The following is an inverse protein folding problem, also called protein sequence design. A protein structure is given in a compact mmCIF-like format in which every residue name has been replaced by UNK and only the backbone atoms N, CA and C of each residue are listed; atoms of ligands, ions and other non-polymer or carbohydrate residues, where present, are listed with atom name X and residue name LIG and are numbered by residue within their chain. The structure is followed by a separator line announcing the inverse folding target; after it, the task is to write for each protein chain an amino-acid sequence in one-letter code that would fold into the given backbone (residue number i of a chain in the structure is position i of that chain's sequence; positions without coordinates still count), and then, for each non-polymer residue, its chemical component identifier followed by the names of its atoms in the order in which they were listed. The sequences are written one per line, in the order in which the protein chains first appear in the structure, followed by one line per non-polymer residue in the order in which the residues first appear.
data_IF_277303102950
#
_entry.id   IF_277303102950
#
_cell.length_a   1.000
_cell.length_b   1.000
_cell.length_c   1.000
_cell.angle_alpha   90.00
_cell.angle_beta   90.00
_cell.angle_gamma   90.00
#
_symmetry.space_group_name_H-M   'P 1'
#
loop_
_entity.id
_entity.type
_entity.pdbx_description
1 polymer ?
#
# COMPACT_ATOMS: atom_id res chain seq x y z
N UNK A 1 -7.90 9.24 9.36
CA UNK A 1 -6.78 8.62 9.12
C UNK A 1 -5.74 9.72 9.35
N UNK A 2 -4.47 9.24 9.99
CA UNK A 2 -3.49 9.52 10.04
C UNK A 2 -2.37 8.57 9.30
N UNK A 3 -1.53 8.96 7.94
CA UNK A 3 -0.52 8.30 7.32
C UNK A 3 0.22 7.22 7.89
N UNK A 4 0.49 6.38 7.28
CA UNK A 4 1.30 5.50 7.99
C UNK A 4 2.74 6.36 8.73
N UNK A 5 3.45 6.93 7.85
CA UNK A 5 4.22 7.99 8.41
C UNK A 5 4.20 8.43 9.48
N UNK A 6 2.54 8.93 9.47
CA UNK A 6 2.81 10.04 11.32
C UNK A 6 2.97 9.14 12.46
N UNK A 7 2.37 7.72 11.98
CA UNK A 7 2.22 6.75 13.03
C UNK A 7 3.48 6.11 13.45
N UNK A 8 4.30 6.07 12.59
CA UNK A 8 5.72 5.44 12.25
C UNK A 8 6.57 6.84 13.30
N UNK A 9 6.19 8.11 13.06
CA UNK A 9 7.41 9.16 13.70
C UNK A 9 7.04 9.36 14.96
N UNK A 10 5.80 9.27 15.27
CA UNK A 10 4.94 9.04 16.50
C UNK A 10 5.66 7.96 17.50
N UNK A 11 5.46 6.59 17.23
CA UNK A 11 5.94 5.54 17.67
C UNK A 11 7.77 5.51 18.11
N UNK A 12 8.04 6.66 17.13
CA UNK A 12 9.91 6.74 17.22
C UNK A 12 9.93 7.71 18.56
N UNK A 13 9.23 8.86 18.23
CA UNK A 13 9.19 9.49 19.37
C UNK A 13 8.43 9.27 20.51
N UNK A 14 7.63 8.55 20.46
CA UNK A 14 7.50 7.42 22.19
C UNK A 14 8.19 7.12 22.52
N UNK A 15 9.39 5.89 21.78
CA UNK A 15 10.07 5.30 22.34
C UNK A 15 11.43 6.22 22.82
N UNK A 16 12.10 7.11 21.76
CA UNK A 16 12.90 7.94 22.57
C UNK A 16 12.50 8.85 23.66
N UNK A 17 11.82 9.21 23.93
CA UNK A 17 10.78 9.89 25.44
C UNK A 17 11.07 9.09 26.24
N UNK A 18 10.94 7.84 26.52
CA UNK A 18 11.14 6.79 27.62
C UNK A 18 12.49 6.60 27.60
N UNK A 19 13.68 6.83 26.83
CA UNK A 19 14.81 6.42 27.12
C UNK A 19 15.30 7.56 28.33
N UNK A 20 15.76 6.80 29.71
CA UNK A 20 16.06 7.40 30.42
C UNK A 20 17.62 8.83 30.56
N UNK A 21 18.57 8.72 29.25
CA UNK A 21 19.11 9.16 28.87
C UNK A 21 18.39 10.79 28.12
N UNK A 22 17.23 10.75 28.23
CA UNK A 22 16.46 11.78 27.29
C UNK A 22 15.66 12.36 28.50
N UNK A 23 14.76 11.50 29.15
CA UNK A 23 13.58 11.52 30.41
C UNK A 23 14.09 12.95 31.12
N UNK A 24 12.96 14.14 31.51
CA UNK A 24 12.95 15.29 31.91
C UNK A 24 13.91 16.30 31.20
N UNK A 25 14.96 15.90 30.05
CA UNK A 25 15.57 16.98 29.53
C UNK A 25 15.28 17.57 28.34
N UNK A 26 13.94 18.59 28.48
CA UNK A 26 13.35 19.00 27.38
C UNK A 26 13.69 19.54 26.57
N UNK A 27 15.23 20.19 26.63
CA UNK A 27 15.98 20.46 25.18
C UNK A 27 16.75 19.40 24.58
N UNK A 28 17.27 18.70 25.28
CA UNK A 28 17.55 17.06 24.24
C UNK A 28 16.55 16.46 24.04
N UNK A 29 15.43 16.36 24.25
CA UNK A 29 13.91 15.96 23.79
C UNK A 29 13.42 16.86 22.36
N UNK A 30 13.63 18.20 22.61
CA UNK A 30 13.58 18.80 21.35
C UNK A 30 13.99 18.67 20.15
N UNK A 31 15.65 18.64 20.36
CA UNK A 31 16.92 17.99 19.37
C UNK A 31 16.93 17.04 19.15
N UNK A 32 15.90 15.71 19.64
CA UNK A 32 15.39 14.48 19.27
C UNK A 32 14.24 14.60 18.45
N UNK A 33 13.54 15.37 18.46
CA UNK A 33 12.30 15.09 18.03
C UNK A 33 12.54 15.97 16.39
N UNK A 34 13.40 16.96 16.10
CA UNK A 34 13.85 17.17 15.37
C UNK A 34 14.69 16.57 14.52
N UNK A 35 15.61 16.01 14.86
CA UNK A 35 16.50 14.67 14.05
C UNK A 35 15.35 13.85 13.65
N UNK A 36 14.25 12.94 14.16
CA UNK A 36 13.62 12.46 14.44
C UNK A 36 12.13 12.51 13.39
N UNK A 37 11.87 13.76 13.02
CA UNK A 37 11.22 14.40 11.63
C UNK A 37 11.88 14.52 10.55
N UNK A 38 13.64 15.15 10.75
CA UNK A 38 14.25 14.84 9.76
C UNK A 38 14.60 13.75 9.08
N UNK A 39 14.86 12.52 10.12
CA UNK A 39 14.60 11.26 9.18
C UNK A 39 13.47 10.64 8.59
N UNK A 40 12.77 10.83 9.34
CA UNK A 40 11.14 10.49 8.45
C UNK A 40 11.26 11.25 7.19
N UNK A 41 11.25 12.47 7.15
CA UNK A 41 11.36 13.20 6.15
C UNK A 41 11.71 12.97 5.07
N UNK A 42 13.55 12.20 5.18
CA UNK A 42 14.48 11.66 4.09
C UNK A 42 13.94 10.62 4.01
N UNK A 43 13.61 9.50 5.04
CA UNK A 43 13.18 8.46 4.71
C UNK A 43 11.76 7.61 3.47
N UNK A 44 10.38 8.95 3.88
CA UNK A 44 9.41 9.09 2.91
C UNK A 44 9.99 9.45 1.71
N UNK A 45 10.75 10.66 1.59
CA UNK A 45 10.78 10.86 0.40
C UNK A 45 11.66 10.53 -0.49
N UNK A 46 12.31 9.93 -0.01
CA UNK A 46 13.38 8.89 -0.30
C UNK A 46 12.56 7.17 -0.69
N UNK A 47 11.83 6.67 -0.30
CA UNK A 47 10.15 5.58 -0.20
C UNK A 47 9.24 6.39 -1.40
N UNK A 48 9.28 7.54 -1.57
CA UNK A 48 8.34 8.06 -2.79
C UNK A 48 8.71 8.18 -4.08
N UNK A 49 10.33 8.82 -4.08
CA UNK A 49 10.85 8.77 -5.39
C UNK A 49 10.90 7.49 -6.07
N UNK A 50 11.28 6.45 -5.01
CA UNK A 50 11.85 4.46 -5.46
C UNK A 50 10.25 4.52 -5.90
N UNK A 51 9.19 4.62 -5.23
CA UNK A 51 7.75 4.06 -5.80
C UNK A 51 7.03 4.55 -7.45
N UNK A 52 7.86 5.74 -7.01
CA UNK A 52 7.61 6.92 -8.56
C UNK A 52 8.10 5.86 -9.49
N UNK A 53 9.66 6.04 -9.30
CA UNK A 53 10.71 5.28 -10.63
C UNK A 53 10.39 4.35 -10.97
N UNK A 54 9.66 2.90 -9.70
CA UNK A 54 9.30 1.73 -9.85
C UNK A 54 7.71 1.57 -11.16
N UNK A 55 7.14 2.51 -10.31
CA UNK A 55 5.58 2.93 -11.27
C UNK A 55 5.78 3.34 -12.70
N UNK A 56 6.95 4.38 -12.74
CA UNK A 56 7.16 4.45 -14.27
C UNK A 56 7.31 3.31 -14.99
N UNK A 57 8.90 2.64 -14.99
CA UNK A 57 9.39 1.39 -15.29
C UNK A 57 8.05 0.54 -15.68
N UNK A 58 6.79 0.30 -14.54
CA UNK A 58 5.87 -0.97 -15.04
C UNK A 58 5.25 0.09 -16.38
N UNK A 59 4.61 1.44 -15.94
CA UNK A 59 4.11 2.04 -17.67
C UNK A 59 4.94 1.77 -18.32
N UNK A 60 5.68 2.20 -18.38
CA UNK A 60 6.82 1.76 -19.54
C UNK A 60 6.65 0.44 -20.65
N UNK A 61 6.48 -0.57 -19.47
CA UNK A 61 6.51 -1.69 -20.30
C UNK A 61 5.23 -1.86 -20.71
N UNK A 62 4.11 -1.35 -20.34
CA UNK A 62 2.77 -1.59 -20.93
C UNK A 62 2.68 -0.70 -22.28
N UNK A 63 3.51 0.59 -22.14
CA UNK A 63 3.30 1.13 -23.97
C UNK A 63 4.04 0.55 -24.60
N UNK A 64 5.25 -0.32 -24.81
CA UNK A 64 6.07 -1.09 -25.65
C UNK A 64 5.19 -2.75 -26.30
N UNK A 65 3.99 -2.90 -25.23
CA UNK A 65 3.26 -3.67 -25.88
C UNK A 65 2.59 -2.74 -27.13
N UNK A 66 2.60 -3.04 -28.50
CA UNK A 66 1.63 -2.76 -29.12
C UNK A 66 0.54 -3.86 -29.53
N UNK A 67 -0.40 -3.49 -30.35
CA UNK A 67 -1.14 -4.48 -29.76
C UNK A 67 -0.93 -5.37 -31.21
N UNK A 68 -0.30 -6.63 -30.32
CA UNK A 68 -0.58 -7.74 -30.46
C UNK A 68 -1.92 -8.12 -30.53
N UNK A 69 -3.41 -7.81 -31.81
CA UNK A 69 -3.81 -8.46 -32.20
C UNK A 69 -3.27 -10.62 -32.21
N UNK A 70 -4.03 -10.94 -31.69
CA UNK A 70 -4.96 -11.95 -32.36
C UNK A 70 -4.70 -13.38 -31.35
N UNK A 71 -6.34 -13.65 -31.07
CA UNK A 71 -6.80 -14.62 -30.96
C UNK A 71 -6.23 -15.75 -30.32
N UNK A 72 -6.54 -16.02 -28.65
CA UNK A 72 -6.97 -17.56 -28.54
C UNK A 72 -8.25 -17.22 -27.30
N UNK A 73 -9.68 -17.65 -27.90
CA UNK A 73 -10.65 -18.03 -27.39
C UNK A 73 -10.91 -18.82 -25.78
N UNK A 74 -12.05 -18.46 -25.40
CA UNK A 74 -12.59 -19.58 -24.38
C UNK A 74 -12.53 -19.54 -23.13
N UNK A 75 -13.55 -18.19 -22.54
CA UNK A 75 -14.58 -18.90 -21.62
C UNK A 75 -15.37 -17.61 -21.42
N UNK A 76 -16.16 -18.33 -20.85
CA UNK A 76 -17.81 -17.27 -20.10
C UNK A 76 -18.92 -16.56 -21.13
N UNK A 77 -19.80 -18.19 -21.54
CA UNK A 77 -21.17 -17.82 -21.86
C UNK A 77 -21.61 -18.78 -20.48
N UNK A 78 -22.45 -17.64 -19.44
CA UNK A 78 -23.26 -18.61 -18.82
C UNK A 78 -24.15 -18.57 -19.48
N UNK A 79 -25.34 -19.62 -18.86
CA UNK A 79 -26.57 -20.11 -18.63
C UNK A 79 -27.16 -20.45 -17.30
N UNK A 80 -27.87 -19.37 -16.63
CA UNK A 80 -28.72 -19.87 -15.18
C UNK A 80 -29.57 -21.13 -15.72
N UNK A 81 -29.72 -21.60 -14.85
CA UNK A 81 -31.24 -22.17 -14.58
C UNK A 81 -31.08 -22.49 -12.51
N UNK A 82 -32.06 -21.83 -12.53
CA UNK A 82 -32.67 -21.87 -10.99
C UNK A 82 -34.19 -22.09 -10.93
N UNK A 83 -34.53 -23.37 -10.26
CA UNK A 83 -35.61 -23.52 -9.70
C UNK A 83 -37.01 -23.31 -10.52
N UNK A 84 -37.67 -24.51 -10.35
CA UNK A 84 -39.49 -24.55 -10.31
C UNK A 84 -39.39 -26.07 -10.35
N UNK A 85 -40.06 -27.19 -9.51
CA UNK A 85 -41.16 -27.75 -8.99
C UNK A 85 -41.57 -28.59 -10.17
N UNK A 86 -41.72 -29.76 -9.77
CA UNK A 86 -42.61 -31.12 -9.74
C UNK A 86 -43.42 -31.43 -11.21
N UNK A 87 -43.23 -32.74 -11.80
CA UNK A 87 -44.64 -33.35 -11.80
C UNK A 87 -44.39 -35.06 -11.78
N UNK A 88 -45.12 -35.90 -11.56
CA UNK A 88 -45.30 -36.70 -11.42
C UNK A 88 -45.24 -38.52 -11.97
N UNK A 89 -45.06 -39.38 -12.19
CA UNK A 89 -45.67 -40.96 -11.87
C UNK A 89 -46.37 -41.03 -13.31
N UNK A 90 -46.03 -42.43 -13.84
CA UNK A 90 -46.59 -43.16 -15.06
C UNK A 90 -46.40 -43.23 -16.69
N UNK A 91 -45.85 -44.17 -17.13
CA UNK A 91 -46.87 -45.24 -16.94
C UNK A 91 -45.41 -46.70 -17.09
#
# INVERSE_FOLDING_TARGET
MSSSWDQFGDSLAESIAKAEAIRGKRKCLKAWNALLSFIVDRIKGGYLAESKRRASKKSSRQENAGPSSLTATASILKYDNAATEQSTTYH
#
